data_IF_803238941122
#
_entry.id   IF_803238941122
#
_cell.length_a   1.000
_cell.length_b   1.000
_cell.length_c   1.000
_cell.angle_alpha   90.00
_cell.angle_beta   90.00
_cell.angle_gamma   90.00
#
_symmetry.space_group_name_H-M   'P 1'
#
loop_
_entity.id
_entity.type
_entity.pdbx_description
1 polymer ?
#
# COMPACT_ATOMS: atom_id res chain seq x y z
N UNK A 1 -13.53 -3.67 42.29
CA UNK A 1 -14.20 -3.09 41.09
C UNK A 1 -13.19 -3.27 40.08
N UNK A 2 -11.87 -3.40 40.17
CA UNK A 2 -10.87 -3.73 39.49
C UNK A 2 -11.05 -4.99 38.47
N UNK A 3 -11.06 -6.18 39.56
CA UNK A 3 -11.18 -7.62 38.77
C UNK A 3 -12.34 -7.56 37.97
N UNK A 4 -13.37 -6.76 38.29
CA UNK A 4 -14.76 -7.18 37.06
C UNK A 4 -14.15 -6.12 36.15
N UNK A 5 -13.30 -4.94 35.87
CA UNK A 5 -13.16 -4.35 34.68
C UNK A 5 -11.92 -5.41 33.74
N UNK A 6 -11.10 -5.68 34.45
CA UNK A 6 -10.19 -6.97 33.87
C UNK A 6 -11.03 -7.61 33.02
N UNK A 7 -11.57 -8.62 33.85
CA UNK A 7 -12.24 -9.84 33.25
C UNK A 7 -13.17 -9.31 32.16
N UNK A 8 -13.74 -7.91 32.10
CA UNK A 8 -14.69 -7.66 30.83
C UNK A 8 -14.03 -6.98 29.81
N UNK A 9 -12.79 -6.62 30.26
CA UNK A 9 -11.13 -6.16 29.04
C UNK A 9 -10.83 -7.69 28.64
N UNK A 10 -10.71 -8.29 29.05
CA UNK A 10 -10.35 -9.70 28.79
C UNK A 10 -11.36 -10.84 27.78
N UNK A 11 -12.36 -10.38 28.23
CA UNK A 11 -13.45 -11.01 27.49
C UNK A 11 -13.50 -10.09 25.83
N UNK A 12 -13.37 -9.16 25.71
CA UNK A 12 -13.50 -8.48 24.89
C UNK A 12 -12.13 -8.88 23.49
N UNK A 13 -11.04 -8.75 24.40
CA UNK A 13 -9.89 -8.76 23.86
C UNK A 13 -10.08 -10.41 23.30
N UNK A 14 -10.60 -11.43 24.07
CA UNK A 14 -10.53 -12.79 23.75
C UNK A 14 -12.05 -13.18 22.36
N UNK A 15 -12.62 -12.17 22.21
CA UNK A 15 -13.53 -11.76 21.24
C UNK A 15 -12.83 -11.50 19.87
N UNK A 16 -12.18 -10.21 20.11
CA UNK A 16 -11.67 -9.99 18.55
C UNK A 16 -10.33 -11.22 18.62
N UNK A 17 -9.24 -11.48 19.18
CA UNK A 17 -8.66 -13.23 18.77
C UNK A 17 -9.16 -13.67 18.14
N UNK A 18 -11.25 -14.02 18.35
CA UNK A 18 -11.99 -15.07 17.69
C UNK A 18 -11.94 -14.87 16.06
N UNK A 19 -11.95 -13.64 16.12
CA UNK A 19 -12.65 -12.76 14.86
C UNK A 19 -11.38 -13.07 14.19
N UNK A 20 -10.32 -12.58 14.32
CA UNK A 20 -8.55 -12.45 13.84
C UNK A 20 -8.31 -13.66 13.32
N UNK A 21 -8.99 -14.61 14.49
CA UNK A 21 -8.22 -16.70 13.65
C UNK A 21 -8.90 -16.75 12.43
N UNK A 22 -10.81 -16.07 12.94
CA UNK A 22 -11.83 -16.91 11.90
C UNK A 22 -11.18 -15.94 10.16
N UNK A 23 -11.20 -14.40 10.75
CA UNK A 23 -10.89 -14.22 9.30
C UNK A 23 -9.58 -14.41 8.42
N UNK A 24 -8.45 -14.78 9.46
CA UNK A 24 -7.45 -15.53 9.10
C UNK A 24 -7.25 -16.67 8.36
N UNK A 25 -8.21 -17.46 8.63
CA UNK A 25 -8.42 -18.80 8.20
C UNK A 25 -9.50 -18.92 6.89
N UNK A 26 -10.30 -18.20 6.75
CA UNK A 26 -10.54 -17.82 5.47
C UNK A 26 -9.80 -16.92 4.66
N UNK A 27 -9.09 -16.50 4.94
CA UNK A 27 -8.14 -16.40 3.92
C UNK A 27 -7.19 -16.98 3.49
N UNK A 28 -6.77 -17.85 4.52
CA UNK A 28 -5.20 -18.93 3.74
C UNK A 28 -6.55 -20.18 3.34
N UNK A 29 -7.41 -20.58 3.39
CA UNK A 29 -8.99 -21.19 2.69
C UNK A 29 -8.49 -20.89 1.81
N UNK A 30 -9.54 -19.21 1.31
CA UNK A 30 -9.50 -19.10 -0.19
C UNK A 30 -8.27 -18.80 -0.93
N UNK A 31 -7.27 -18.58 -0.44
CA UNK A 31 -5.72 -18.69 -1.00
C UNK A 31 -5.50 -20.38 -1.35
N UNK A 32 -5.71 -21.09 -0.45
CA UNK A 32 -5.84 -23.21 -1.06
C UNK A 32 -6.66 -23.12 -2.00
N UNK A 33 -7.76 -23.03 -2.09
CA UNK A 33 -8.95 -22.84 -3.27
C UNK A 33 -8.42 -22.62 -4.33
N UNK A 34 -7.54 -21.29 -4.37
CA UNK A 34 -7.53 -20.81 -5.87
C UNK A 34 -6.03 -21.75 -6.51
N UNK A 35 -5.56 -22.08 -5.32
CA UNK A 35 -3.78 -22.87 -5.89
C UNK A 35 -4.89 -24.22 -6.09
N UNK A 36 -5.58 -24.78 -5.73
CA UNK A 36 -6.24 -26.42 -6.16
C UNK A 36 -7.11 -26.21 -7.70
N UNK A 37 -7.79 -25.04 -7.66
CA UNK A 37 -8.31 -24.62 -9.03
C UNK A 37 -7.33 -24.32 -9.80
N UNK A 38 -5.66 -23.85 -9.78
CA UNK A 38 -5.30 -23.07 -10.49
C UNK A 38 -4.64 -24.73 -11.16
N UNK A 39 -4.28 -25.84 -9.94
CA UNK A 39 -3.57 -27.11 -10.12
C UNK A 39 -4.61 -28.02 -11.09
N UNK A 40 -5.69 -27.67 -10.87
CA UNK A 40 -6.91 -28.99 -11.75
C UNK A 40 -7.17 -28.08 -13.40
N UNK A 41 -6.50 -26.68 -13.72
CA UNK A 41 -6.64 -25.68 -14.43
C UNK A 41 -5.78 -26.63 -15.60
N UNK A 42 -4.07 -26.92 -14.50
CA UNK A 42 -3.02 -27.03 -15.32
C UNK A 42 -2.90 -28.66 -15.57
N UNK A 43 -3.47 -29.18 -14.94
CA UNK A 43 -3.69 -30.66 -15.24
C UNK A 43 -4.34 -31.25 -16.38
N UNK A 44 -5.64 -30.15 -16.58
CA UNK A 44 -6.11 -30.00 -17.91
C UNK A 44 -5.99 -29.77 -19.00
N UNK A 45 -4.71 -30.04 -19.44
CA UNK A 45 -4.59 -29.49 -21.14
C UNK A 45 -5.21 -29.86 -22.52
N UNK A 46 -5.89 -30.74 -22.23
CA UNK A 46 -6.28 -31.60 -23.61
C UNK A 46 -7.83 -30.81 -23.99
N UNK A 47 -7.78 -29.67 -24.09
CA UNK A 47 -9.08 -28.78 -25.05
C UNK A 47 -9.14 -28.87 -26.37
N UNK A 48 -10.03 -29.48 -26.86
CA UNK A 48 -10.55 -28.74 -28.42
C UNK A 48 -10.90 -27.30 -28.31
N UNK A 49 -10.96 -26.72 -29.79
CA UNK A 49 -10.97 -25.07 -30.21
C UNK A 49 -12.30 -24.95 -29.56
N UNK A 50 -13.50 -25.37 -29.37
CA UNK A 50 -14.54 -24.79 -28.86
C UNK A 50 -15.40 -25.05 -27.22
N UNK A 51 -14.33 -26.57 -26.95
CA UNK A 51 -14.06 -26.26 -25.07
C UNK A 51 -13.32 -25.17 -24.71
N UNK A 52 -12.04 -24.83 -25.49
CA UNK A 52 -11.22 -23.57 -25.03
C UNK A 52 -12.25 -22.08 -24.91
N UNK A 53 -12.73 -21.56 -25.77
CA UNK A 53 -13.72 -20.43 -25.05
C UNK A 53 -14.53 -20.34 -23.70
N UNK A 54 -14.96 -21.66 -23.52
CA UNK A 54 -16.06 -22.14 -22.61
C UNK A 54 -15.57 -22.30 -21.10
N UNK A 55 -14.16 -22.60 -21.20
CA UNK A 55 -13.43 -23.13 -20.46
C UNK A 55 -12.32 -21.89 -19.92
N UNK A 56 -12.12 -20.76 -20.52
CA UNK A 56 -11.68 -19.53 -20.78
C UNK A 56 -12.58 -18.62 -19.63
N UNK A 57 -14.48 -18.75 -20.37
CA UNK A 57 -14.86 -17.84 -19.64
C UNK A 57 -15.49 -18.83 -18.03
N UNK A 58 -15.24 -19.77 -18.21
CA UNK A 58 -15.35 -20.26 -16.57
C UNK A 58 -14.26 -20.12 -15.79
N UNK A 59 -13.39 -20.21 -16.76
CA UNK A 59 -12.09 -19.78 -15.23
C UNK A 59 -11.94 -18.27 -15.21
N UNK A 60 -12.34 -17.13 -16.35
CA UNK A 60 -12.62 -15.80 -16.04
C UNK A 60 -13.56 -15.76 -14.79
N UNK A 61 -14.75 -16.38 -14.63
CA UNK A 61 -15.84 -16.29 -13.76
C UNK A 61 -15.06 -16.98 -12.80
N UNK A 62 -14.67 -17.78 -12.02
CA UNK A 62 -13.91 -18.34 -11.11
C UNK A 62 -13.21 -17.12 -10.60
N UNK A 63 -11.89 -16.54 -11.22
CA UNK A 63 -10.92 -15.73 -10.37
C UNK A 63 -12.01 -14.55 -10.41
N UNK A 64 -12.64 -14.13 -10.85
CA UNK A 64 -14.12 -13.12 -10.45
C UNK A 64 -14.61 -13.62 -8.75
N UNK A 65 -14.86 -14.72 -8.63
CA UNK A 65 -15.23 -15.05 -7.51
C UNK A 65 -14.63 -15.26 -6.67
N UNK A 66 -13.28 -15.75 -6.94
CA UNK A 66 -12.20 -15.82 -6.33
C UNK A 66 -11.72 -14.24 -5.57
N UNK A 67 -11.82 -13.67 -6.65
CA UNK A 67 -11.00 -12.16 -6.11
C UNK A 67 -12.03 -11.10 -5.11
N UNK A 68 -13.43 -11.93 -5.75
CA UNK A 68 -14.60 -11.22 -4.47
C UNK A 68 -14.76 -11.83 -3.22
N UNK A 69 -14.67 -12.76 -2.87
CA UNK A 69 -14.40 -13.58 -1.84
C UNK A 69 -13.26 -13.21 -1.24
N UNK A 70 -11.83 -12.94 -2.16
CA UNK A 70 -11.10 -11.66 -0.78
C UNK A 70 -11.01 -10.76 -0.35
N UNK A 71 -11.56 -9.61 -1.59
CA UNK A 71 -11.84 -8.59 -1.18
C UNK A 71 -13.09 -8.42 0.17
N UNK A 72 -13.08 -9.71 0.01
CA UNK A 72 -14.67 -9.33 1.40
C UNK A 72 -14.09 -10.17 2.52
N UNK A 73 -13.08 -11.01 2.03
CA UNK A 73 -12.27 -11.33 3.50
C UNK A 73 -11.32 -10.10 4.16
N UNK A 74 -10.78 -9.37 2.89
CA UNK A 74 -9.87 -8.57 3.65
C UNK A 74 -10.77 -6.99 4.16
N UNK A 75 -11.77 -7.05 3.89
CA UNK A 75 -12.62 -5.58 4.06
C UNK A 75 -12.69 -5.52 5.93
N UNK A 76 -13.29 -7.12 6.31
CA UNK A 76 -13.56 -8.19 7.58
C UNK A 76 -12.44 -7.55 8.10
N UNK A 77 -11.29 -7.88 7.35
CA UNK A 77 -9.78 -7.94 8.35
C UNK A 77 -9.85 -6.72 8.58
N UNK A 78 -9.73 -5.61 7.78
CA UNK A 78 -9.88 -4.12 8.40
C UNK A 78 -10.52 -3.83 9.12
N UNK A 79 -12.09 -4.01 9.09
CA UNK A 79 -12.73 -3.69 10.00
C UNK A 79 -12.39 -4.47 11.18
N UNK A 80 -11.78 -5.84 11.75
CA UNK A 80 -11.31 -5.97 12.91
C UNK A 80 -9.84 -5.12 13.17
N UNK A 81 -8.91 -5.05 12.26
CA UNK A 81 -8.04 -3.66 12.86
C UNK A 81 -8.18 -2.47 13.59
N UNK A 82 -9.36 -1.82 13.23
CA UNK A 82 -10.06 -1.17 13.26
C UNK A 82 -10.19 -0.79 14.59
N UNK A 83 -11.09 -2.04 14.89
CA UNK A 83 -11.50 -2.38 16.24
C UNK A 83 -10.44 -2.81 17.17
N UNK A 84 -9.32 -3.14 16.94
CA UNK A 84 -8.13 -3.72 17.52
C UNK A 84 -7.55 -2.37 18.02
N UNK A 85 -7.07 -1.16 16.85
CA UNK A 85 -6.82 -0.28 17.39
C UNK A 85 -7.18 0.77 18.28
N UNK A 86 -9.13 0.92 18.09
CA UNK A 86 -9.51 1.55 19.28
C UNK A 86 -9.62 0.85 20.41
N UNK A 87 -9.45 -0.15 20.61
CA UNK A 87 -8.90 -0.71 21.70
C UNK A 87 -7.45 -0.61 22.76
N UNK A 88 -6.57 -0.69 22.17
CA UNK A 88 -5.33 -0.40 21.69
C UNK A 88 -5.31 1.33 22.21
N UNK A 89 -5.42 2.06 21.57
CA UNK A 89 -5.85 3.56 22.03
C UNK A 89 -6.71 3.56 23.13
N UNK A 90 -7.75 3.12 23.49
CA UNK A 90 -8.59 2.94 25.19
C UNK A 90 -7.57 2.55 26.23
N UNK A 91 -6.71 1.74 25.84
CA UNK A 91 -6.01 1.10 27.06
C UNK A 91 -4.97 1.94 27.25
N UNK A 92 -4.22 2.85 26.16
CA UNK A 92 -3.14 3.49 26.48
C UNK A 92 -4.04 5.02 27.05
N UNK A 93 -4.73 5.55 26.90
CA UNK A 93 -5.47 6.59 27.83
C UNK A 93 -5.44 6.32 29.07
N UNK A 94 -6.02 4.44 29.53
CA UNK A 94 -6.25 4.52 30.58
C UNK A 94 -4.92 4.20 31.58
N UNK A 95 -4.16 4.01 30.85
CA UNK A 95 -2.88 3.23 31.31
C UNK A 95 -2.46 4.99 31.62
N UNK A 96 -1.99 6.14 30.85
CA UNK A 96 -1.88 7.45 31.27
C UNK A 96 -2.83 8.12 32.36
N UNK A 97 -3.83 7.45 32.38
CA UNK A 97 -4.71 8.45 33.40
C UNK A 97 -4.09 7.68 35.03
N UNK A 98 -4.04 6.23 34.88
CA UNK A 98 -3.82 5.69 35.98
C UNK A 98 -2.46 5.87 36.79
N UNK A 99 -1.29 6.13 35.56
CA UNK A 99 0.06 6.94 36.07
C UNK A 99 -0.10 8.22 36.85
N UNK A 100 -0.61 8.82 35.87
CA UNK A 100 -1.24 10.26 36.82
C UNK A 100 -1.40 10.37 37.87
N UNK A 101 -2.83 8.96 38.44
CA UNK A 101 -3.35 8.75 39.84
C UNK A 101 -2.28 8.25 40.66
N UNK A 102 -1.51 7.16 40.19
CA UNK A 102 -0.34 6.76 40.75
C UNK A 102 0.86 7.77 41.46
N UNK A 103 1.00 8.80 40.43
CA UNK A 103 1.89 10.03 40.55
C UNK A 103 1.16 10.72 42.10
N UNK A 104 -0.46 11.04 42.15
CA UNK A 104 -0.64 11.89 42.69
C UNK A 104 -0.82 10.85 44.46
N UNK A 105 -1.04 9.67 44.21
CA UNK A 105 -0.46 9.03 45.16
C UNK A 105 0.62 8.66 46.11
N UNK A 106 1.86 9.14 45.35
CA UNK A 106 3.16 9.08 45.61
C UNK A 106 3.28 10.70 46.12
N UNK A 107 2.79 11.61 45.71
CA UNK A 107 3.15 12.74 46.77
C UNK A 107 1.96 12.80 47.96
N UNK A 108 1.00 12.34 48.06
CA UNK A 108 -0.18 12.12 49.05
C UNK A 108 0.31 11.25 50.19
N UNK A 109 1.25 10.60 49.85
CA UNK A 109 1.76 9.19 50.84
C UNK A 109 2.71 10.29 51.75
N UNK A 110 3.77 11.11 50.93
CA UNK A 110 4.95 11.82 51.58
C UNK A 110 4.23 12.63 52.42
N UNK A 111 3.14 12.98 52.28
CA UNK A 111 2.49 14.33 52.89
C UNK A 111 1.82 13.43 54.36
N UNK A 112 1.43 12.10 54.26
CA UNK A 112 0.86 11.80 55.88
C UNK A 112 1.83 11.27 56.33
N UNK A 113 3.04 10.53 55.68
CA UNK A 113 4.17 10.23 56.67
C UNK A 113 5.00 11.50 57.41
N UNK A 114 4.74 12.55 56.60
CA UNK A 114 5.11 13.60 57.12
C UNK A 114 4.38 13.86 58.37
N UNK A 115 3.51 13.66 58.84
CA UNK A 115 2.82 13.88 59.93
C UNK A 115 2.65 13.33 60.94
N UNK A 116 3.33 11.68 60.52
CA UNK A 116 3.54 10.52 61.59
C UNK A 116 2.45 9.78 61.60
N UNK A 117 1.58 9.76 60.76
CA UNK A 117 0.11 9.11 60.24
C UNK A 117 0.53 7.95 59.14
N UNK A 118 -0.11 6.49 59.56
CA UNK A 118 0.17 5.56 58.23
C UNK A 118 -0.24 5.51 57.06
N UNK A 119 0.42 5.39 56.15
CA UNK A 119 0.37 5.36 54.65
C UNK A 119 -0.04 4.18 54.14
N UNK A 120 -0.36 2.79 54.84
CA UNK A 120 -0.81 1.40 54.23
C UNK A 120 -2.27 1.82 53.39
N UNK A 121 -2.71 2.33 53.82
CA UNK A 121 -3.91 2.32 52.85
C UNK A 121 -3.99 3.30 51.20
N UNK A 122 -2.48 4.47 51.44
CA UNK A 122 -2.28 4.77 50.19
C UNK A 122 -1.53 3.75 49.32
N UNK A 123 -0.71 3.44 50.01
CA UNK A 123 0.21 2.01 49.36
C UNK A 123 -0.69 0.67 48.98
N UNK A 124 -2.10 0.66 49.50
CA UNK A 124 -2.46 -0.74 48.70
C UNK A 124 -3.23 0.16 47.65
N UNK A 125 -3.96 1.54 47.50
CA UNK A 125 -4.41 2.14 46.40
C UNK A 125 -3.22 2.16 45.66
N UNK A 126 -1.74 2.38 45.69
CA UNK A 126 -1.08 2.62 44.55
C UNK A 126 -0.31 1.25 44.26
N UNK A 127 -0.69 0.37 44.93
CA UNK A 127 -0.28 -0.90 44.65
C UNK A 127 -1.34 -1.61 43.61
N UNK A 128 -2.66 -1.42 44.04
CA UNK A 128 -4.23 -1.80 42.75
C UNK A 128 -3.82 -0.62 41.56
N UNK A 129 -3.33 0.45 41.65
CA UNK A 129 -3.21 1.15 40.05
C UNK A 129 -1.99 0.50 39.20
N UNK A 130 -0.92 -0.21 40.30
CA UNK A 130 0.22 -0.43 39.44
C UNK A 130 0.08 -1.75 38.75
N UNK A 131 -0.59 -2.58 39.41
CA UNK A 131 -1.42 -3.97 39.02
C UNK A 131 -2.94 -3.84 37.52
N UNK A 132 -3.13 -2.24 37.67
CA UNK A 132 -4.23 -2.14 36.27
C UNK A 132 -3.22 -2.04 35.36
N UNK A 133 -2.00 -0.67 35.74
CA UNK A 133 -1.42 -0.54 34.68
C UNK A 133 -0.58 -1.50 33.89
N UNK A 134 -0.18 -2.55 34.55
CA UNK A 134 0.93 -4.29 34.07
C UNK A 134 -0.61 -4.71 33.19
N UNK A 135 -1.63 -4.76 33.87
CA UNK A 135 -2.59 -5.45 32.72
C UNK A 135 -2.91 -5.22 31.73
N UNK A 136 -2.93 -3.60 32.11
CA UNK A 136 -3.64 -2.51 30.39
C UNK A 136 -2.40 -2.89 29.27
N UNK A 137 -0.99 -2.76 29.95
CA UNK A 137 -0.04 -2.93 29.23
C UNK A 137 0.24 -3.50 28.92
N UNK A 138 0.44 -5.03 29.13
CA UNK A 138 0.62 -6.67 28.51
C UNK A 138 -0.81 -6.83 27.67
N UNK A 139 -2.32 -6.29 28.02
CA UNK A 139 -3.05 -6.43 27.00
C UNK A 139 -3.25 -5.32 25.73
N UNK A 140 -2.43 -4.39 25.90
CA UNK A 140 -1.61 -3.42 24.35
C UNK A 140 -0.92 -4.47 24.00
N UNK A 141 0.27 -4.61 24.26
CA UNK A 141 1.00 -5.62 23.85
C UNK A 141 0.94 -7.01 22.80
N UNK A 142 -0.59 -7.65 23.33
CA UNK A 142 -1.07 -8.79 22.93
C UNK A 142 -1.70 -8.25 21.87
N UNK A 143 -2.68 -7.18 21.72
CA UNK A 143 -3.25 -6.55 20.38
C UNK A 143 -2.40 -6.23 19.58
N UNK A 144 -1.03 -5.76 19.67
CA UNK A 144 -0.23 -5.62 19.02
C UNK A 144 0.51 -6.30 18.32
N UNK A 145 0.50 -7.91 19.07
CA UNK A 145 1.05 -9.04 18.62
C UNK A 145 -0.08 -9.67 17.79
N UNK A 146 -1.26 -9.30 17.92
CA UNK A 146 -2.17 -9.79 17.38
C UNK A 146 -2.29 -9.68 16.05
N UNK A 147 -2.32 -8.18 15.73
CA UNK A 147 -2.16 -7.46 14.69
C UNK A 147 -1.34 -7.91 13.92
N UNK A 148 0.62 -8.28 13.95
CA UNK A 148 1.17 -8.41 13.28
C UNK A 148 1.07 -9.64 12.32
N UNK A 149 0.63 -10.83 13.45
CA UNK A 149 0.08 -11.77 13.05
C UNK A 149 -1.05 -12.34 11.89
N UNK A 150 -1.99 -11.65 12.07
CA UNK A 150 -3.24 -10.87 11.18
C UNK A 150 -2.62 -10.55 9.95
N UNK A 151 -1.64 -9.20 9.95
CA UNK A 151 -0.66 -8.90 8.92
C UNK A 151 -0.04 -9.58 8.00
N UNK A 152 0.75 -10.51 8.51
CA UNK A 152 1.17 -11.82 7.99
C UNK A 152 0.72 -12.72 7.44
N UNK A 153 -0.53 -13.26 7.80
CA UNK A 153 -1.45 -14.17 7.43
C UNK A 153 -2.32 -13.49 6.18
N UNK A 154 -2.78 -12.16 6.05
CA UNK A 154 -2.92 -11.35 5.31
C UNK A 154 -1.82 -11.62 3.91
N UNK A 155 -0.73 -11.04 4.22
CA UNK A 155 0.26 -11.40 3.16
C UNK A 155 0.00 -12.21 2.69
N UNK A 156 0.63 -13.64 3.42
CA UNK A 156 0.82 -14.70 2.92
C UNK A 156 -0.47 -15.42 1.81
N UNK A 157 -1.64 -14.82 2.26
CA UNK A 157 -2.89 -14.87 1.60
C UNK A 157 -2.77 -14.71 0.11
N UNK A 158 -2.38 -13.28 0.25
CA UNK A 158 -2.22 -12.29 -1.04
C UNK A 158 -1.58 -12.92 -1.86
N UNK A 159 0.12 -13.30 -1.23
CA UNK A 159 1.07 -14.05 -2.10
C UNK A 159 0.55 -15.42 -2.97
N UNK A 160 -0.12 -15.74 -1.84
CA UNK A 160 -0.57 -17.00 -2.54
C UNK A 160 -1.79 -16.94 -3.82
N UNK A 161 -2.60 -15.57 -3.04
CA UNK A 161 -3.71 -16.02 -4.40
C UNK A 161 -3.27 -15.29 -5.73
N UNK A 162 -1.91 -14.42 -5.37
CA UNK A 162 -1.10 -13.87 -7.28
C UNK A 162 -0.35 -14.77 -7.60
N UNK A 163 0.21 -16.09 -6.29
CA UNK A 163 1.14 -17.22 -7.54
C UNK A 163 0.33 -18.13 -8.20
N UNK A 164 -1.80 -18.46 -7.25
CA UNK A 164 -2.31 -18.74 -8.06
C UNK A 164 -3.37 -18.09 -9.18
N UNK A 165 -3.19 -16.90 -9.66
CA UNK A 165 -3.62 -16.23 -10.63
C UNK A 165 -3.98 -17.14 -12.08
N UNK A 166 -4.93 -17.71 -12.33
CA UNK A 166 -4.91 -18.43 -13.76
C UNK A 166 -4.64 -17.13 -15.20
N UNK A 167 -3.38 -17.74 -15.49
CA UNK A 167 -3.15 -17.24 -16.05
C UNK A 167 -3.62 -18.04 -17.70
N UNK A 168 -4.12 -17.93 -18.20
CA UNK A 168 -4.91 -18.43 -19.36
C UNK A 168 -4.64 -17.54 -20.62
N UNK A 169 -3.21 -18.08 -21.43
CA UNK A 169 -3.00 -17.85 -22.22
C UNK A 169 -3.35 -18.72 -23.37
N UNK A 170 -4.78 -18.26 -23.84
CA UNK A 170 -5.07 -19.31 -25.18
C UNK A 170 -3.78 -19.34 -26.33
N UNK A 171 -3.36 -20.85 -26.17
CA UNK A 171 -2.33 -21.49 -26.97
C UNK A 171 -3.21 -21.07 -28.26
N UNK A 172 -3.03 -20.00 -28.61
CA UNK A 172 -3.06 -19.32 -30.18
C UNK A 172 -2.97 -20.79 -31.23
N UNK A 173 -4.41 -21.36 -31.57
CA UNK A 173 -3.81 -21.80 -32.86
C UNK A 173 -3.60 -20.94 -34.04
N UNK A 174 -2.63 -20.45 -34.09
CA UNK A 174 -1.92 -19.83 -35.40
C UNK A 174 -1.41 -21.02 -36.12
N UNK A 175 -2.37 -21.88 -36.63
CA UNK A 175 -1.41 -22.41 -37.78
C UNK A 175 -0.29 -21.91 -38.48
N UNK A 176 1.24 -21.76 -38.89
CA UNK A 176 1.37 -20.92 -39.62
C UNK A 176 0.90 -21.91 -40.67
N UNK A 177 0.45 -21.36 -41.45
CA UNK A 177 0.00 -22.16 -42.45
C UNK A 177 0.58 -21.17 -43.46
N UNK A 178 1.61 -21.94 -44.03
CA UNK A 178 2.48 -21.79 -45.29
C UNK A 178 1.89 -20.76 -46.07
N UNK A 179 1.90 -19.35 -45.91
CA UNK A 179 2.22 -18.55 -47.41
C UNK A 179 3.63 -18.15 -47.52
N UNK A 180 4.04 -19.70 -48.58
CA UNK A 180 5.48 -19.61 -49.20
C UNK A 180 5.34 -18.76 -50.08
N UNK A 181 5.23 -17.18 -50.03
CA UNK A 181 5.48 -15.77 -51.57
C UNK A 181 6.92 -16.23 -51.49
N UNK A 182 7.47 -16.42 -52.54
CA UNK A 182 8.54 -16.44 -53.30
C UNK A 182 8.58 -14.86 -53.38
N UNK A 183 9.77 -14.44 -52.83
CA UNK A 183 10.32 -13.11 -53.85
C UNK A 183 12.06 -13.27 -53.51
N UNK A 184 12.42 -13.84 -54.75
CA UNK A 184 13.87 -13.91 -54.63
C UNK A 184 14.26 -12.34 -55.32
N UNK A 185 15.39 -11.67 -54.15
CA UNK A 185 16.09 -10.83 -54.35
C UNK A 185 17.72 -10.73 -54.03
N UNK A 186 18.33 -11.78 -54.75
CA UNK A 186 19.54 -11.21 -54.90
C UNK A 186 20.69 -10.07 -54.39
N UNK A 187 21.53 -10.02 -54.07
CA UNK A 187 22.91 -9.62 -54.15
C UNK A 187 23.27 -8.58 -53.32
N UNK A 188 24.60 -8.98 -52.66
CA UNK A 188 25.58 -8.76 -52.59
C UNK A 188 25.75 -7.34 -51.57
N UNK A 189 26.85 -7.50 -50.75
CA UNK A 189 28.34 -7.32 -50.68
C UNK A 189 28.91 -7.35 -49.42
N UNK A 190 29.84 -8.09 -49.11
CA UNK A 190 31.49 -8.46 -48.35
C UNK A 190 31.87 -7.15 -48.04
N UNK A 191 32.60 -7.42 -46.83
CA UNK A 191 33.80 -6.71 -46.54
C UNK A 191 34.86 -6.75 -44.71
N UNK A 192 35.32 -8.30 -45.66
CA UNK A 192 36.48 -8.02 -44.46
C UNK A 192 37.33 -7.19 -44.64
N UNK A 193 38.35 -6.83 -43.47
CA UNK A 193 39.32 -6.29 -43.03
C UNK A 193 39.80 -6.48 -41.42
N UNK A 194 40.42 -7.26 -41.02
CA UNK A 194 41.84 -7.43 -40.86
C UNK A 194 42.46 -6.47 -39.86
N UNK A 195 42.98 -6.78 -39.02
CA UNK A 195 44.17 -7.65 -38.88
C UNK A 195 45.37 -6.90 -38.04
N UNK A 196 45.97 -6.66 -37.06
CA UNK A 196 47.13 -6.00 -36.80
C UNK A 196 47.58 -4.64 -36.24
N UNK A 197 48.09 -4.47 -34.93
CA UNK A 197 49.29 -5.08 -34.56
C UNK A 197 49.54 -3.83 -33.48
N UNK A 198 50.35 -4.39 -32.15
CA UNK A 198 51.57 -3.86 -31.57
C UNK A 198 51.74 -2.14 -30.80
N UNK A 199 51.49 -2.28 -29.70
CA UNK A 199 52.87 -1.19 -29.12
C UNK A 199 52.56 -1.48 -27.46
N UNK A 200 53.53 -2.33 -27.07
CA UNK A 200 53.66 -2.04 -25.74
C UNK A 200 54.11 -0.97 -25.59
N UNK A 201 53.90 -0.34 -24.26
CA UNK A 201 54.36 1.07 -22.94
C UNK A 201 54.20 0.85 -21.91
N UNK A 202 55.43 0.56 -21.32
CA UNK A 202 55.07 0.33 -19.85
C UNK A 202 55.26 1.99 -19.52
N UNK A 203 54.46 2.28 -18.63
CA UNK A 203 55.30 3.60 -17.84
C UNK A 203 55.87 3.25 -16.51
N UNK A 204 57.09 3.59 -15.91
CA UNK A 204 57.80 3.23 -15.03
C UNK A 204 56.94 3.17 -13.33
N UNK A 205 56.94 2.46 -12.96
CA UNK A 205 57.52 2.25 -11.34
C UNK A 205 58.02 3.69 -10.72
N UNK A 206 57.20 4.07 -10.15
CA UNK A 206 57.35 5.01 -9.21
C UNK A 206 56.35 5.48 -7.99
N UNK A 207 56.85 4.99 -6.53
CA UNK A 207 56.62 5.27 -5.59
C UNK A 207 55.15 6.26 -5.08
N UNK A 208 54.11 5.33 -4.84
CA UNK A 208 53.47 5.65 -3.88
C UNK A 208 52.33 4.11 -2.91
N UNK A 209 53.21 3.58 -2.12
CA UNK A 209 52.17 2.64 -1.71
C UNK A 209 51.85 3.35 -0.24
N UNK A 210 50.69 4.17 0.04
CA UNK A 210 49.79 4.51 1.33
C UNK A 210 48.74 4.16 0.99
N UNK A 211 47.55 3.03 1.14
CA UNK A 211 46.40 3.34 1.43
C UNK A 211 44.89 2.94 0.54
N UNK A 212 44.95 1.44 -0.37
CA UNK A 212 44.26 1.09 -0.97
C UNK A 212 43.31 0.18 -0.10
N UNK A 213 43.34 0.03 0.96
CA UNK A 213 42.41 -0.74 1.88
C UNK A 213 41.19 0.18 2.08
N UNK A 214 41.25 1.26 2.21
CA UNK A 214 40.81 2.28 2.71
C UNK A 214 39.36 2.65 1.59
N UNK A 215 39.84 2.88 -0.06
CA UNK A 215 38.77 3.24 -0.88
C UNK A 215 37.50 2.78 -1.00
N UNK A 216 37.81 0.78 -0.52
CA UNK A 216 36.51 -0.09 -1.48
C UNK A 216 35.73 -0.39 0.31
N UNK A 217 36.48 0.24 1.35
CA UNK A 217 35.19 0.24 2.60
C UNK A 217 34.61 1.46 2.84
N UNK A 218 35.00 2.50 2.45
CA UNK A 218 34.26 3.71 1.95
C UNK A 218 32.95 3.41 1.28
N UNK A 219 33.47 3.37 -0.08
CA UNK A 219 32.74 2.86 -1.09
C UNK A 219 31.50 2.21 -0.43
N UNK A 220 31.62 1.47 0.43
CA UNK A 220 30.95 -0.05 0.79
C UNK A 220 30.10 0.47 2.15
N UNK A 221 30.56 1.43 2.80
CA UNK A 221 29.90 2.23 3.98
C UNK A 221 29.48 3.31 3.62
N UNK A 222 29.12 4.19 2.50
CA UNK A 222 28.45 5.10 1.42
C UNK A 222 27.41 4.37 1.43
N UNK A 223 27.65 3.21 0.99
CA UNK A 223 26.36 2.50 0.05
C UNK A 223 25.43 2.14 1.00
N UNK A 224 25.78 1.36 2.16
CA UNK A 224 25.36 0.87 3.31
C UNK A 224 24.43 2.39 3.85
N UNK A 225 25.19 3.09 3.87
CA UNK A 225 24.25 4.49 4.60
C UNK A 225 23.05 4.74 3.43
N UNK A 226 23.81 5.08 2.77
CA UNK A 226 22.69 5.56 1.46
C UNK A 226 21.40 3.93 0.94
N UNK A 227 21.16 2.75 1.29
CA UNK A 227 20.17 1.86 1.52
C UNK A 227 19.60 1.98 2.64
N UNK A 228 20.31 2.42 4.08
CA UNK A 228 20.03 2.61 5.02
C UNK A 228 18.83 3.96 5.45
N UNK A 229 19.33 4.77 4.69
CA UNK A 229 18.68 6.09 4.36
C UNK A 229 17.30 5.95 3.77
N UNK A 230 17.56 5.35 2.65
CA UNK A 230 16.43 5.33 1.74
C UNK A 230 15.39 4.34 2.15
N UNK A 231 15.92 3.43 3.33
CA UNK A 231 15.08 2.40 4.11
C UNK A 231 13.82 3.07 4.85
N UNK A 232 14.89 3.95 5.92
CA UNK A 232 14.11 4.88 7.03
C UNK A 232 13.34 5.71 6.29
N UNK A 233 13.37 6.58 5.16
CA UNK A 233 12.84 7.38 4.41
C UNK A 233 11.58 6.66 3.83
N UNK A 234 11.69 5.08 3.45
CA UNK A 234 10.29 4.40 3.05
C UNK A 234 9.62 4.25 4.38
N UNK A 235 9.99 3.98 5.15
CA UNK A 235 9.22 4.17 6.90
C UNK A 235 8.63 4.84 7.30
N UNK A 236 9.07 6.40 7.48
CA UNK A 236 8.54 7.55 7.13
C UNK A 236 7.55 7.72 6.39
N UNK A 237 7.54 7.81 5.29
CA UNK A 237 6.84 7.62 4.15
C UNK A 237 5.52 7.11 4.05
N UNK A 238 5.81 5.69 4.71
CA UNK A 238 4.56 4.82 4.46
C UNK A 238 4.06 5.74 5.68
N UNK A 239 4.16 5.32 7.02
CA UNK A 239 3.81 6.00 8.19
C UNK A 239 2.79 7.12 7.68
N UNK A 240 3.22 8.35 6.80
CA UNK A 240 2.62 9.13 6.37
C UNK A 240 1.43 9.40 5.42
N UNK A 241 1.75 7.65 4.89
CA UNK A 241 0.59 7.17 3.98
C UNK A 241 -0.63 6.68 4.63
N UNK A 242 -0.22 6.25 5.83
CA UNK A 242 -1.37 5.44 6.08
C UNK A 242 -1.83 5.87 7.01
N UNK A 243 -1.24 7.19 7.88
CA UNK A 243 -2.07 8.38 8.79
C UNK A 243 -2.97 8.92 8.08
N UNK A 244 -2.35 9.05 6.47
CA UNK A 244 -3.89 9.59 5.87
C UNK A 244 -4.95 9.13 5.82
N UNK A 245 -5.82 9.30 6.53
CA UNK A 245 -7.23 8.05 6.20
C UNK A 245 -8.09 8.55 5.46
N UNK A 246 -8.11 7.93 4.19
CA UNK A 246 -8.62 7.71 2.86
C UNK A 246 -9.94 7.12 2.82
N UNK A 247 -11.38 7.98 3.42
CA UNK A 247 -12.58 6.95 3.48
C UNK A 247 -12.96 6.63 1.91
N UNK A 248 -12.79 5.47 2.21
CA UNK A 248 -12.93 4.46 0.45
C UNK A 248 -11.75 4.81 -0.04
N UNK A 249 -10.49 4.04 0.31
CA UNK A 249 -9.12 4.45 -0.37
C UNK A 249 -8.77 4.02 -1.03
N UNK A 250 -9.71 4.08 -2.33
CA UNK A 250 -8.82 3.62 -4.09
C UNK A 250 -7.26 4.57 -4.28
N UNK A 251 -7.14 5.57 -3.84
CA UNK A 251 -6.25 6.54 -3.97
C UNK A 251 -4.88 5.08 -3.62
N UNK A 252 -4.53 5.40 -2.83
CA UNK A 252 -3.00 4.24 -2.50
C UNK A 252 -3.16 3.01 -2.68
N UNK A 253 -3.95 2.31 -3.03
CA UNK A 253 -4.18 1.14 -3.06
C UNK A 253 -4.59 0.93 -4.92
N UNK A 254 -5.25 1.66 -5.43
CA UNK A 254 -4.78 1.45 -6.98
C UNK A 254 -4.08 2.28 -7.79
N UNK A 255 -3.09 3.50 -6.85
CA UNK A 255 -1.87 4.20 -7.88
C UNK A 255 -1.19 4.35 -7.07
N UNK A 256 -0.85 3.52 -5.45
CA UNK A 256 0.23 3.26 -4.97
C UNK A 256 1.63 3.33 -5.27
N UNK A 257 2.38 3.85 -4.90
CA UNK A 257 3.99 3.36 -5.45
C UNK A 257 4.52 1.95 -5.32
N UNK A 258 3.66 1.38 -4.53
CA UNK A 258 3.64 -0.16 -4.03
C UNK A 258 2.85 -0.77 -5.20
N UNK A 259 1.87 -0.49 -5.80
CA UNK A 259 1.25 -1.30 -6.61
C UNK A 259 2.24 -1.22 -8.38
N UNK A 260 1.86 -3.00 -8.88
CA UNK A 260 2.92 -2.88 -10.12
C UNK A 260 2.69 -2.78 -11.43
N UNK A 261 3.34 -2.97 -12.27
CA UNK A 261 3.36 -2.60 -13.77
C UNK A 261 2.39 -3.25 -14.24
N UNK A 262 2.35 -4.77 -13.91
CA UNK A 262 1.55 -6.15 -14.03
C UNK A 262 0.34 -5.89 -13.76
N UNK A 263 -0.12 -4.99 -12.62
CA UNK A 263 -0.95 -5.35 -11.65
C UNK A 263 -1.84 -3.38 -13.02
N UNK A 264 -1.32 -2.88 -13.07
CA UNK A 264 -1.52 -1.49 -13.76
C UNK A 264 -1.93 -1.72 -15.08
N UNK A 265 -1.50 -2.80 -16.15
CA UNK A 265 -1.14 -3.22 -17.17
C UNK A 265 -2.82 -4.46 -17.43
N UNK A 266 -2.83 -4.92 -16.07
CA UNK A 266 -4.15 -5.89 -15.97
C UNK A 266 -5.21 -5.32 -16.08
N UNK A 267 -5.04 -4.11 -15.25
CA UNK A 267 -6.43 -2.69 -15.14
C UNK A 267 -6.48 -2.45 -16.60
N UNK A 268 -5.78 -2.45 -17.22
CA UNK A 268 -6.02 -1.46 -18.55
C UNK A 268 -6.57 -2.54 -19.39
N UNK A 269 -6.02 -3.67 -19.35
CA UNK A 269 -6.82 -5.04 -20.17
C UNK A 269 -7.93 -5.09 -19.80
N UNK A 270 -7.93 -5.58 -18.66
CA UNK A 270 -9.42 -6.34 -18.37
C UNK A 270 -10.71 -5.07 -17.31
N UNK A 271 -9.98 -3.75 -16.75
CA UNK A 271 -10.92 -3.44 -16.14
C UNK A 271 -11.07 -3.68 -14.55
N UNK A 272 -9.81 -4.56 -14.24
CA UNK A 272 -9.94 -5.01 -13.31
C UNK A 272 -8.96 -3.99 -12.06
N UNK A 273 -9.23 -3.69 -10.74
CA UNK A 273 -8.06 -2.24 -10.46
C UNK A 273 -7.36 -3.46 -9.51
N UNK A 274 -6.23 -2.60 -8.84
CA UNK A 274 -4.95 -3.62 -8.11
C UNK A 274 -5.63 -4.15 -6.82
N UNK A 275 -7.07 -3.70 -6.18
CA UNK A 275 -7.92 -4.18 -5.13
C UNK A 275 -8.97 -4.85 -5.35
N UNK A 276 -8.69 -5.70 -7.17
CA UNK A 276 -9.62 -6.95 -7.46
C UNK A 276 -11.15 -5.95 -7.70
N UNK A 277 -11.91 -4.46 -7.94
CA UNK A 277 -13.02 -4.45 -8.54
C UNK A 277 -12.85 -3.74 -9.78
N UNK A 278 -14.18 -4.03 -10.27
CA UNK A 278 -14.11 -3.78 -12.06
C UNK A 278 -14.65 -2.07 -12.22
N UNK A 279 -13.61 -1.59 -12.46
CA UNK A 279 -13.73 0.15 -13.03
C UNK A 279 -12.42 0.19 -14.23
N UNK A 280 -13.26 -0.27 -15.25
CA UNK A 280 -12.53 -0.03 -17.00
C UNK A 280 -12.25 1.51 -17.03
N UNK A 281 -11.12 1.60 -17.75
CA UNK A 281 -10.19 3.04 -17.60
C UNK A 281 -9.31 2.94 -18.89
N UNK A 282 -9.51 3.93 -19.81
CA UNK A 282 -8.47 4.04 -20.63
C UNK A 282 -7.04 4.20 -20.53
N UNK A 283 -6.61 4.51 -19.02
CA UNK A 283 -4.99 4.82 -18.46
C UNK A 283 -5.22 4.31 -16.90
N UNK A 284 -3.81 4.43 -17.09
CA UNK A 284 -3.68 4.17 -15.39
C UNK A 284 -2.38 4.70 -14.85
N UNK A 285 -2.32 4.75 -14.00
CA UNK A 285 -0.97 5.38 -12.93
C UNK A 285 -0.60 4.76 -11.75
N UNK A 286 0.48 5.09 -11.39
CA UNK A 286 1.50 5.23 -10.05
C UNK A 286 2.59 5.73 -9.63
N UNK A 287 2.28 6.24 -8.29
CA UNK A 287 3.50 6.94 -7.93
C UNK A 287 4.67 6.14 -8.41
N UNK A 288 5.92 7.04 -8.87
CA UNK A 288 7.42 6.43 -8.38
C UNK A 288 7.93 5.67 -7.65
N UNK A 289 8.06 6.21 -6.38
CA UNK A 289 8.37 5.58 -5.00
C UNK A 289 7.37 6.25 -3.77
N UNK A 290 7.30 6.10 -2.56
CA UNK A 290 7.05 5.96 -1.10
C UNK A 290 6.90 8.24 -1.25
N UNK A 291 8.27 8.41 -1.61
CA UNK A 291 8.52 10.03 -1.13
C UNK A 291 7.33 10.35 -1.53
N UNK A 292 7.74 10.39 -3.30
CA UNK A 292 6.60 10.95 -4.17
C UNK A 292 5.11 11.09 -4.11
N UNK A 293 4.49 9.64 -3.66
CA UNK A 293 2.91 9.74 -2.41
C UNK A 293 2.95 10.94 -1.59
N UNK A 294 3.87 10.28 -0.68
CA UNK A 294 4.01 11.28 0.70
C UNK A 294 3.88 12.74 0.86
N UNK A 295 5.26 12.94 -0.37
CA UNK A 295 4.82 14.53 -0.83
C UNK A 295 3.21 15.00 -1.53
N UNK A 296 2.28 13.92 -2.70
CA UNK A 296 1.32 13.97 -2.65
C UNK A 296 0.57 14.55 -1.60
N UNK A 297 0.77 13.51 -0.67
CA UNK A 297 -0.24 13.60 0.57
C UNK A 297 -0.44 14.73 1.37
N UNK A 298 1.14 15.42 1.29
CA UNK A 298 1.29 16.72 2.10
C UNK A 298 0.30 17.89 1.35
N UNK A 299 0.56 17.53 -0.31
CA UNK A 299 -0.12 19.06 -0.61
C UNK A 299 -1.26 18.65 -0.84
N UNK A 300 -1.67 17.16 -0.78
CA UNK A 300 -3.25 17.33 -0.63
C UNK A 300 -3.76 17.99 0.63
N UNK A 301 -3.64 17.67 1.89
CA UNK A 301 -3.57 18.06 2.92
C UNK A 301 -3.42 19.87 3.26
N UNK A 302 -2.78 20.53 2.11
CA UNK A 302 -2.62 21.38 2.57
C UNK A 302 -3.30 22.57 1.64
N UNK A 303 -3.92 21.61 0.49
CA UNK A 303 -5.37 22.07 0.10
C UNK A 303 -6.91 21.91 0.51
N UNK A 304 -6.79 20.29 0.69
CA UNK A 304 -7.82 20.41 1.89
C UNK A 304 -8.14 21.61 3.08
N UNK A 305 -6.95 21.82 3.58
CA UNK A 305 -6.87 22.75 4.49
C UNK A 305 -7.39 24.24 4.28
N UNK A 306 -7.48 24.50 2.92
CA UNK A 306 -7.50 25.79 1.90
C UNK A 306 -9.01 25.51 1.72
N UNK A 307 -9.20 24.54 1.45
CA UNK A 307 -11.13 24.48 0.65
C UNK A 307 -11.65 25.11 1.63
N UNK A 308 -12.68 25.96 0.83
CA UNK A 308 -13.60 26.50 1.61
C UNK A 308 -15.06 25.85 2.23
N UNK A 309 -15.83 26.08 2.67
CA UNK A 309 -16.90 24.53 3.13
C UNK A 309 -17.31 24.36 2.12
N UNK A 310 -18.26 23.10 2.17
CA UNK A 310 -18.70 22.88 1.17
C UNK A 310 -20.25 23.46 0.45
N UNK A 311 -20.22 23.66 -1.07
CA UNK A 311 -21.51 24.94 -1.16
C UNK A 311 -21.03 26.27 -0.95
N UNK A 312 -19.78 26.74 -0.60
CA UNK A 312 -19.31 28.05 -0.60
C UNK A 312 -18.43 27.97 -1.95
N UNK A 313 -18.24 29.50 -2.77
CA UNK A 313 -17.94 29.76 -4.13
C UNK A 313 -16.11 29.15 -3.49
N UNK A 314 -15.38 28.13 -4.50
CA UNK A 314 -13.96 28.34 -4.76
C UNK A 314 -12.83 29.59 -4.88
N UNK A 315 -12.43 30.30 -3.87
CA UNK A 315 -11.62 31.47 -4.54
C UNK A 315 -10.52 31.22 -5.57
N UNK A 316 -10.86 32.64 -6.70
CA UNK A 316 -10.44 32.62 -7.89
C UNK A 316 -8.51 32.25 -7.99
N UNK A 317 -8.23 32.85 -6.58
CA UNK A 317 -6.65 32.47 -5.95
C UNK A 317 -6.64 30.83 -6.09
N UNK A 318 -7.47 30.00 -5.47
CA UNK A 318 -7.72 28.86 -5.87
C UNK A 318 -7.82 27.65 -6.81
N UNK A 319 -8.64 28.80 -8.03
CA UNK A 319 -9.24 28.55 -9.27
C UNK A 319 -8.40 28.18 -10.36
N UNK A 320 -7.23 28.03 -9.89
CA UNK A 320 -5.98 27.66 -11.24
C UNK A 320 -5.90 26.36 -10.78
N UNK A 321 -6.41 25.35 -11.41
CA UNK A 321 -6.03 23.99 -11.15
C UNK A 321 -7.25 23.53 -10.66
N UNK A 322 -8.30 24.26 -10.06
CA UNK A 322 -9.71 23.23 -9.72
C UNK A 322 -10.70 23.34 -10.64
N UNK A 323 -11.31 22.11 -10.50
CA UNK A 323 -12.45 22.39 -11.22
C UNK A 323 -13.60 21.26 -10.32
N UNK A 324 -14.68 21.84 -10.36
CA UNK A 324 -16.08 21.91 -9.96
C UNK A 324 -17.05 20.62 -10.86
N UNK A 325 -16.82 19.67 -10.23
CA UNK A 325 -17.52 18.78 -11.26
C UNK A 325 -19.04 17.95 -10.83
N UNK A 326 -20.07 18.25 -11.58
CA UNK A 326 -21.38 17.17 -11.21
C UNK A 326 -21.16 15.99 -11.24
N UNK A 327 -21.62 14.85 -10.17
CA UNK A 327 -21.43 13.24 -10.59
C UNK A 327 -22.71 13.34 -11.63
N UNK A 328 -22.85 12.70 -12.76
CA UNK A 328 -24.67 12.13 -12.82
C UNK A 328 -25.06 10.94 -11.99
N UNK A 329 -26.24 11.39 -11.70
CA UNK A 329 -27.20 9.95 -10.88
C UNK A 329 -26.88 10.47 -9.42
N UNK A 330 -26.44 11.56 -8.62
CA UNK A 330 -26.07 11.52 -7.21
C UNK A 330 -25.85 13.51 -7.24
N UNK A 331 -26.28 13.95 -6.56
CA UNK A 331 -26.09 15.31 -5.63
C UNK A 331 -24.63 15.44 -5.70
N UNK A 332 -23.69 14.78 -6.25
CA UNK A 332 -22.74 15.00 -5.60
C UNK A 332 -21.55 15.95 -6.28
N UNK A 333 -21.31 16.88 -5.73
CA UNK A 333 -19.93 17.93 -6.10
C UNK A 333 -18.92 17.75 -5.27
N UNK A 334 -17.83 17.73 -6.70
CA UNK A 334 -16.77 17.08 -6.25
C UNK A 334 -15.34 17.87 -6.63
N UNK A 335 -14.61 18.34 -6.09
CA UNK A 335 -13.32 19.41 -6.26
C UNK A 335 -12.13 18.29 -6.73
N UNK A 336 -12.27 18.70 -8.09
CA UNK A 336 -10.69 18.36 -8.89
C UNK A 336 -9.72 19.21 -8.48
N UNK A 337 -8.65 19.10 -7.65
CA UNK A 337 -7.09 19.69 -7.45
C UNK A 337 -5.73 19.05 -8.44
N UNK A 338 -5.45 19.77 -8.94
CA UNK A 338 -3.95 19.66 -9.71
C UNK A 338 -3.18 20.58 -9.20
N UNK A 339 -1.95 19.48 -9.15
CA UNK A 339 -0.60 20.19 -8.58
C UNK A 339 0.66 19.55 -9.17
N UNK A 340 1.23 19.98 -9.96
CA UNK A 340 2.55 19.86 -9.79
C UNK A 340 3.50 19.64 -8.72
N UNK A 341 4.75 18.46 -8.52
CA UNK A 341 5.57 18.13 -7.52
C UNK A 341 6.54 18.77 -7.92
N UNK A 342 6.97 20.14 -8.11
CA UNK A 342 8.32 20.85 -8.45
C UNK A 342 9.19 20.46 -7.34
N UNK A 343 9.33 19.55 -6.99
CA UNK A 343 10.79 19.58 -5.99
C UNK A 343 12.04 18.31 -5.88
N UNK A 344 11.22 17.43 -7.00
CA UNK A 344 12.17 16.39 -7.01
C UNK A 344 12.30 15.21 -8.29
N UNK A 345 11.53 15.56 -8.85
CA UNK A 345 12.47 15.53 -10.34
C UNK A 345 11.02 14.32 -10.79
N UNK A 346 10.82 13.24 -11.57
CA UNK A 346 9.71 12.39 -11.75
C UNK A 346 8.78 12.19 -10.82
N UNK A 347 7.81 11.88 -10.67
CA UNK A 347 6.64 12.15 -9.58
C UNK A 347 6.00 10.46 -9.61
N UNK A 348 5.95 10.45 -10.95
CA UNK A 348 4.60 9.08 -11.36
C UNK A 348 5.25 8.73 -12.25
N UNK A 349 4.68 7.45 -12.85
CA UNK A 349 4.39 6.52 -14.29
C UNK A 349 3.05 6.73 -14.13
N UNK A 350 2.93 7.25 -15.80
CA UNK A 350 1.13 6.37 -16.48
C UNK A 350 1.56 5.10 -17.00
N UNK A 351 0.93 4.78 -16.92
CA UNK A 351 0.83 3.42 -18.57
C UNK A 351 -0.76 3.93 -19.06
N UNK A 352 -0.52 4.38 -20.36
CA UNK A 352 -1.65 4.42 -21.32
C UNK A 352 -1.58 3.02 -22.86
N UNK A 353 -2.69 2.96 -23.43
CA UNK A 353 -3.28 1.57 -23.74
C UNK A 353 -3.11 1.71 -25.18
N UNK A 354 -1.48 1.44 -25.82
CA UNK A 354 -1.50 1.62 -27.19
C UNK A 354 -2.00 0.52 -27.91
N UNK A 355 -2.40 1.06 -29.53
CA UNK A 355 -2.87 -1.10 -29.45
C UNK A 355 -2.27 -2.38 -29.57
N UNK A 356 -0.69 -1.86 -29.28
CA UNK A 356 0.17 -3.17 -29.42
C UNK A 356 1.04 -2.55 -28.54
N UNK A 357 1.48 -1.99 -27.57
CA UNK A 357 2.61 -1.62 -26.51
C UNK A 357 1.60 -0.56 -25.26
N UNK A 358 2.54 -1.34 -24.20
CA UNK A 358 2.53 -0.26 -22.88
C UNK A 358 3.59 -0.01 -22.27
N UNK A 359 3.70 1.86 -23.01
CA UNK A 359 4.66 2.55 -22.77
C UNK A 359 4.44 3.54 -21.62
N UNK A 360 5.54 3.22 -20.58
CA UNK A 360 5.64 4.04 -19.14
C UNK A 360 5.81 5.36 -19.25
N UNK A 361 5.10 6.84 -19.45
CA UNK A 361 5.41 7.96 -19.16
C UNK A 361 5.88 8.32 -18.07
N UNK A 362 6.87 9.02 -17.89
CA UNK A 362 7.00 9.94 -16.62
C UNK A 362 5.79 11.18 -16.43
N UNK A 363 5.69 11.60 -15.15
CA UNK A 363 4.71 12.45 -14.79
C UNK A 363 5.70 13.19 -13.78
N UNK A 364 4.87 14.23 -13.53
CA UNK A 364 5.34 15.32 -12.95
C UNK A 364 3.72 16.23 -12.12
N UNK A 365 2.24 15.72 -12.65
CA UNK A 365 1.38 16.31 -11.81
C UNK A 365 0.33 15.25 -11.56
N UNK A 366 -0.23 15.37 -10.30
CA UNK A 366 -0.60 15.00 -8.91
C UNK A 366 -2.69 15.88 -9.57
N UNK A 367 -3.94 14.43 -9.93
CA UNK A 367 -5.12 15.01 -9.27
C UNK A 367 -4.92 14.31 -7.97
N UNK A 368 -5.60 15.24 -7.37
CA UNK A 368 -6.66 14.73 -5.96
C UNK A 368 -8.18 15.43 -6.40
N UNK A 369 -9.25 13.83 -5.68
CA UNK A 369 -10.00 13.96 -5.83
C UNK A 369 -11.19 14.31 -4.18
N UNK A 370 -11.63 15.37 -4.02
CA UNK A 370 -12.23 15.30 -2.84
C UNK A 370 -14.04 15.72 -3.06
N UNK A 371 -14.28 14.89 -2.02
CA UNK A 371 -16.36 14.95 -1.77
C UNK A 371 -16.41 15.98 -0.62
N UNK A 372 -17.28 16.12 -0.13
CA UNK A 372 -18.15 16.89 0.97
C UNK A 372 -18.31 15.81 1.89
N UNK A 373 -17.38 16.25 2.98
CA UNK A 373 -17.83 15.16 4.16
C UNK A 373 -18.91 15.64 4.95
N UNK A 374 -19.84 15.23 5.42
CA UNK A 374 -21.21 15.10 6.25
C UNK A 374 -20.60 15.44 7.48
N UNK A 375 -20.11 14.45 8.19
CA UNK A 375 -19.92 14.43 9.55
C UNK A 375 -18.60 15.55 10.25
N UNK A 376 -17.72 15.75 9.36
CA UNK A 376 -16.56 16.49 9.77
C UNK A 376 -16.67 18.24 9.28
N UNK A 377 -18.13 18.47 8.59
CA UNK A 377 -18.54 19.99 8.09
C UNK A 377 -17.29 20.73 7.27
N UNK A 378 -16.54 19.56 5.96
CA UNK A 378 -15.85 19.85 5.21
C UNK A 378 -15.47 18.99 4.43
N UNK A 379 -14.45 18.87 3.91
CA UNK A 379 -14.02 17.58 2.82
C UNK A 379 -13.15 17.14 3.24
N UNK A 380 -13.18 15.78 2.14
CA UNK A 380 -12.28 14.73 2.50
C UNK A 380 -11.87 13.82 0.87
N UNK A 381 -10.65 13.68 1.51
CA UNK A 381 -10.08 13.19 0.14
C UNK A 381 -10.64 12.29 -0.40
N UNK A 382 -11.13 11.43 -1.63
CA UNK A 382 -11.24 10.32 -1.62
C UNK A 382 -10.22 9.78 -3.00
N UNK A 383 -9.61 10.16 -3.83
CA UNK A 383 -8.68 9.06 -4.07
C UNK A 383 -7.38 10.48 -4.79
N UNK A 384 -6.50 10.33 -4.62
CA UNK A 384 -4.96 10.91 -5.71
C UNK A 384 -4.70 9.65 -6.57
N UNK A 385 -3.85 10.51 -7.78
CA UNK A 385 -3.15 10.02 -9.07
C UNK A 385 -2.67 10.78 -9.43
N UNK A 386 -1.33 9.92 -10.13
CA UNK A 386 -0.45 10.95 -11.11
C UNK A 386 -0.88 10.99 -12.61
N UNK A 387 -1.30 12.06 -12.98
CA UNK A 387 -2.31 12.62 -14.35
C UNK A 387 -1.35 12.71 -15.51
N UNK A 388 -0.90 12.69 -16.87
CA UNK A 388 -0.19 12.92 -17.68
C UNK A 388 -0.65 14.85 -17.74
N UNK A 389 -0.19 15.92 -17.83
CA UNK A 389 -0.18 17.14 -18.45
C UNK A 389 -1.34 17.22 -19.61
N UNK A 390 -2.29 17.66 -19.73
CA UNK A 390 -2.94 17.98 -20.34
C UNK A 390 -2.90 19.99 -20.73
N UNK A 391 -2.39 20.06 -21.63
CA UNK A 391 -2.02 21.63 -22.09
C UNK A 391 -3.75 22.22 -22.23
N UNK A 392 -4.42 22.55 -21.19
CA UNK A 392 -5.87 23.34 -21.66
C UNK A 392 -5.75 24.40 -22.53
#
# INVERSE_FOLDING_TARGET
>A
MAAKKQKDISKEVAKLDAKVQDVSQKALDLAKFAEATKSTFDQNTAFTAETSQTIEQASHELQRSIDTNHNEVFEKSQEVYDQLEEKQEGFEKAIAADSSDLTKLNVLKKEVEATGVSSSDIDRAGESKQEEINFLSASTEHIETVQDELKKKLDESRQRRQAARLNYKSKSLHNPTQFVDAHEHTGNSSRERGGDSHTEYEPPLDSQVEDDQSSSERVAKEKAQKEAAEKAAKVVADQEITAFNLKGGHGHIRHGYQTTREEQQTRLLTGITPDGDYFPTGETSRFLDAQSEALAIKKAEVILNNLPLPGQDIPKSLAKGFSIKKRSGRISFFVEARTELNSFGETGKIITRNPDTFDWQDIDEVIFIFEPNETKNGWSLVTYFPKKHQLI
#
